data_IF_705909988089
#
_entry.id   IF_705909988089
#
_cell.length_a   1.000
_cell.length_b   1.000
_cell.length_c   1.000
_cell.angle_alpha   90.00
_cell.angle_beta   90.00
_cell.angle_gamma   90.00
#
_symmetry.space_group_name_H-M   'P 1'
#
loop_
_entity.id
_entity.type
_entity.pdbx_description
1 polymer ?
#
# COMPACT_ATOMS: atom_id res chain seq x y z
N UNK A 1 1.88 -22.87 4.64
CA UNK A 1 2.59 -21.51 4.43
C UNK A 1 1.66 -20.80 3.24
N UNK A 2 1.51 -19.67 3.49
CA UNK A 2 0.06 -18.70 2.50
C UNK A 2 1.20 -17.64 1.31
N UNK A 3 1.26 -17.55 0.37
CA UNK A 3 1.59 -16.80 -0.30
C UNK A 3 0.82 -15.15 0.11
N UNK A 4 1.49 -14.66 0.61
CA UNK A 4 0.90 -12.96 1.38
C UNK A 4 0.17 -11.55 -0.18
N UNK A 5 1.01 -12.39 -1.54
CA UNK A 5 0.52 -11.20 -2.05
C UNK A 5 -0.83 -11.41 -2.63
N UNK A 6 -1.90 -12.01 -2.86
CA UNK A 6 -3.29 -11.83 -2.69
C UNK A 6 -4.11 -11.66 -1.78
N UNK A 7 -3.22 -11.62 -0.46
CA UNK A 7 -3.88 -11.03 0.99
C UNK A 7 -3.84 -9.59 0.76
N UNK A 8 -2.45 -9.22 0.97
CA UNK A 8 -2.06 -7.90 1.44
C UNK A 8 -3.13 -6.50 0.24
N UNK A 9 -2.68 -7.03 -0.98
CA UNK A 9 -3.48 -6.13 -1.78
C UNK A 9 -5.11 -5.72 -1.92
N UNK A 10 -5.07 -4.88 -1.20
CA UNK A 10 -6.15 -4.34 -1.00
C UNK A 10 -5.98 -2.74 -2.10
N UNK A 11 -7.06 -3.01 -3.03
CA UNK A 11 -6.84 -1.76 -4.00
C UNK A 11 -7.48 -0.27 -2.84
N UNK A 12 -6.94 1.02 -2.77
CA UNK A 12 -7.44 2.09 -1.82
C UNK A 12 -8.00 3.07 -3.18
N UNK A 13 -9.35 3.67 -2.76
CA UNK A 13 -10.26 4.05 -3.91
C UNK A 13 -9.72 5.58 -3.33
N UNK A 14 -9.78 6.79 -4.44
CA UNK A 14 -9.27 8.03 -3.67
C UNK A 14 -10.29 8.36 -3.30
N UNK A 15 -9.75 9.56 -2.02
CA UNK A 15 -10.99 10.39 -1.50
C UNK A 15 -11.91 11.15 -2.53
N UNK A 16 -13.66 11.70 -2.87
CA UNK A 16 -14.43 11.94 -3.65
C UNK A 16 -14.17 13.51 -3.55
N UNK A 17 -14.19 14.10 -4.68
CA UNK A 17 -14.06 15.54 -4.83
C UNK A 17 -15.27 16.10 -4.26
N UNK A 18 -16.56 15.73 -4.15
CA UNK A 18 -17.70 16.17 -3.61
C UNK A 18 -17.49 15.83 -1.91
N UNK A 19 -16.57 15.87 -1.41
CA UNK A 19 -16.55 15.54 0.26
C UNK A 19 -16.27 16.56 0.87
N UNK A 20 -17.55 17.28 1.80
CA UNK A 20 -17.23 18.49 2.62
C UNK A 20 -16.82 18.59 3.83
N UNK A 21 -16.38 17.08 4.29
CA UNK A 21 -16.09 17.05 5.46
C UNK A 21 -14.93 17.67 5.87
N UNK A 22 -14.95 18.45 6.78
CA UNK A 22 -14.02 19.01 7.32
C UNK A 22 -12.47 18.62 7.28
N UNK A 23 -12.09 17.21 7.72
CA UNK A 23 -11.02 16.67 7.78
C UNK A 23 -10.39 15.82 6.72
N UNK A 24 -11.26 15.71 5.52
CA UNK A 24 -10.68 15.01 4.36
C UNK A 24 -10.78 16.28 3.11
N UNK A 25 -11.65 17.62 3.25
CA UNK A 25 -11.91 18.45 2.07
C UNK A 25 -10.53 18.92 1.20
N UNK A 26 -9.73 18.54 1.93
CA UNK A 26 -7.89 19.21 1.56
C UNK A 26 -7.45 17.93 1.07
N UNK A 27 -7.89 16.68 1.02
CA UNK A 27 -7.42 15.18 0.44
C UNK A 27 -8.45 14.69 -0.67
N UNK A 28 -8.98 15.54 -1.48
CA UNK A 28 -9.71 15.22 -2.52
C UNK A 28 -9.16 14.59 -3.82
N UNK A 29 -8.98 13.66 -4.16
CA UNK A 29 -8.46 12.90 -5.29
C UNK A 29 -7.11 12.00 -4.79
N UNK A 30 -6.78 11.90 -3.58
CA UNK A 30 -5.67 11.80 -2.82
C UNK A 30 -5.94 10.58 -2.42
N UNK A 31 -5.09 9.60 -2.58
CA UNK A 31 -4.89 8.00 -2.09
C UNK A 31 -4.58 8.07 -0.22
N UNK A 32 -4.24 9.01 0.03
CA UNK A 32 -4.13 9.40 1.32
C UNK A 32 -2.71 8.19 2.25
N UNK A 33 -1.50 7.88 1.22
CA UNK A 33 -0.67 7.67 2.16
C UNK A 33 -0.11 8.18 3.45
N UNK A 34 0.19 7.37 4.70
CA UNK A 34 0.69 7.95 6.18
C UNK A 34 1.99 7.93 6.32
N UNK A 35 2.07 6.19 5.66
CA UNK A 35 3.48 5.89 6.54
C UNK A 35 3.89 4.50 5.09
N UNK A 36 4.78 4.30 5.01
CA UNK A 36 5.99 3.60 3.97
C UNK A 36 6.68 2.67 4.90
N UNK A 37 5.97 1.22 5.32
CA UNK A 37 6.74 0.01 5.80
C UNK A 37 7.51 -1.07 4.96
N UNK A 38 8.67 -1.27 4.84
CA UNK A 38 8.85 -2.19 4.32
C UNK A 38 9.01 -4.00 4.86
N UNK A 39 8.58 -4.59 3.91
CA UNK A 39 8.27 -6.06 4.98
C UNK A 39 9.34 -6.38 4.57
N UNK A 40 9.88 -7.42 4.79
CA UNK A 40 10.84 -8.82 4.22
C UNK A 40 9.64 -9.91 3.57
N UNK A 41 9.42 -10.48 2.39
CA UNK A 41 8.50 -11.44 1.78
C UNK A 41 9.32 -12.43 1.09
N UNK A 42 8.61 -13.43 1.46
CA UNK A 42 9.03 -14.95 0.37
C UNK A 42 7.98 -15.03 -0.85
N UNK A 43 8.91 -15.06 -2.16
CA UNK A 43 8.35 -15.11 -3.23
C UNK A 43 9.26 -16.44 -3.97
N UNK A 44 8.96 -16.83 -4.84
CA UNK A 44 9.14 -17.72 -6.19
C UNK A 44 10.08 -17.25 -6.22
N UNK A 45 11.30 -18.12 -7.03
CA UNK A 45 12.83 -17.96 -7.18
C UNK A 45 12.52 -17.03 -8.79
N UNK A 46 11.27 -17.51 -9.25
CA UNK A 46 11.36 -16.68 -11.18
C UNK A 46 10.84 -15.17 -10.24
N UNK A 47 10.00 -14.50 -9.46
CA UNK A 47 9.67 -13.26 -9.16
C UNK A 47 10.48 -12.95 -8.21
N UNK A 48 11.45 -13.13 -7.44
CA UNK A 48 12.90 -12.52 -6.63
C UNK A 48 13.46 -11.37 -7.36
N UNK A 49 13.79 -11.64 -8.75
CA UNK A 49 14.47 -10.07 -9.02
C UNK A 49 13.16 -8.65 -9.19
N UNK A 50 12.10 -8.46 -9.07
CA UNK A 50 10.81 -8.25 -8.84
C UNK A 50 10.94 -7.51 -7.54
N UNK A 51 11.36 -8.02 -6.78
CA UNK A 51 11.01 -7.49 -4.99
C UNK A 51 12.62 -7.55 -4.58
N UNK A 52 13.49 -7.36 -5.45
CA UNK A 52 15.18 -7.33 -4.72
C UNK A 52 15.06 -5.66 -4.38
N UNK A 53 15.67 -5.16 -3.42
CA UNK A 53 15.48 -3.60 -2.80
C UNK A 53 17.61 -3.71 -3.73
N UNK A 54 17.38 -2.35 -3.04
CA UNK A 54 19.16 -1.75 -3.29
C UNK A 54 20.16 -2.35 -2.57
N UNK A 55 19.75 -3.41 -1.72
CA UNK A 55 20.55 -4.17 -0.20
C UNK A 55 20.81 -5.31 -0.29
N UNK A 56 20.10 -6.00 -1.49
CA UNK A 56 19.52 -7.25 -2.18
C UNK A 56 18.70 -7.71 -1.31
N UNK A 57 18.02 -7.05 -0.32
CA UNK A 57 17.16 -7.79 -0.06
C UNK A 57 15.47 -8.71 -0.63
N UNK A 58 14.87 -9.36 -0.39
CA UNK A 58 13.68 -9.71 -0.52
C UNK A 58 12.58 -8.69 0.27
N UNK A 59 12.07 -7.81 -0.39
CA UNK A 59 10.81 -7.12 0.61
C UNK A 59 10.04 -6.23 -0.39
N UNK A 60 8.76 -5.80 0.40
CA UNK A 60 8.13 -4.87 -0.67
C UNK A 60 7.55 -3.78 0.19
N UNK A 61 7.10 -2.64 -0.53
CA UNK A 61 6.45 -1.33 0.22
C UNK A 61 5.22 -1.71 0.81
N UNK A 62 5.19 -1.60 1.68
CA UNK A 62 3.20 -1.48 2.03
C UNK A 62 2.82 -0.27 2.51
N UNK A 63 1.83 0.49 2.23
CA UNK A 63 1.55 1.57 2.16
C UNK A 63 -0.03 1.65 3.38
N UNK A 64 -0.01 2.69 4.33
CA UNK A 64 -0.86 2.54 5.10
C UNK A 64 -1.74 3.55 4.60
N UNK A 65 -2.69 3.37 4.17
CA UNK A 65 -3.51 4.55 3.56
C UNK A 65 -4.63 4.62 4.54
N UNK A 66 -5.13 5.64 4.81
CA UNK A 66 -5.97 6.55 5.86
C UNK A 66 -7.35 6.38 4.95
N UNK A 67 -8.24 5.76 4.80
CA UNK A 67 -9.71 5.84 4.75
C UNK A 67 -11.07 6.09 5.27
N UNK A 68 -11.80 6.78 4.65
CA UNK A 68 -13.24 7.29 5.50
C UNK A 68 -14.16 6.28 6.30
N UNK A 69 -13.65 4.52 6.65
CA UNK A 69 -14.31 4.09 6.73
C UNK A 69 -13.48 3.75 8.09
N UNK A 70 -14.44 4.66 9.02
CA UNK A 70 -14.13 4.87 10.56
C UNK A 70 -14.95 4.80 11.19
#
# INVERSE_FOLDING_TARGET
MMPLGGVLLKTSEPVPQDLTDGKWKWLKNCLGALDCTHIKIRVPNADKLRYRNRKGEINTNVLGVCSQDG
#
